data_IF_549558396411
#
_entry.id   IF_549558396411
#
_cell.length_a   1.000
_cell.length_b   1.000
_cell.length_c   1.000
_cell.angle_alpha   90.00
_cell.angle_beta   90.00
_cell.angle_gamma   90.00
#
_symmetry.space_group_name_H-M   'P 1'
#
loop_
_entity.id
_entity.type
_entity.pdbx_description
1 polymer ?
#
# COMPACT_ATOMS: atom_id res chain seq x y z
N UNK A 1 48.16 -8.03 -19.13
CA UNK A 1 47.93 -8.39 -17.95
C UNK A 1 47.50 -6.87 -17.65
N UNK A 2 46.67 -6.43 -17.50
CA UNK A 2 45.79 -5.00 -16.99
C UNK A 2 45.12 -4.59 -15.79
N UNK A 3 45.90 -4.28 -14.75
CA UNK A 3 45.40 -4.12 -12.82
C UNK A 3 44.68 -3.11 -12.96
N UNK A 4 43.54 -3.91 -12.90
CA UNK A 4 42.44 -2.01 -12.67
C UNK A 4 42.86 -2.02 -11.31
N UNK A 5 43.35 -0.71 -10.95
CA UNK A 5 43.25 -0.78 -9.09
C UNK A 5 41.89 0.13 -9.47
N UNK A 6 41.33 -0.34 -8.19
CA UNK A 6 39.83 0.29 -7.75
C UNK A 6 40.35 1.09 -6.59
N UNK A 7 39.30 2.63 -6.65
CA UNK A 7 40.00 3.25 -5.55
C UNK A 7 38.42 3.23 -5.24
N UNK A 8 38.70 2.66 -3.92
CA UNK A 8 37.91 2.34 -2.51
C UNK A 8 38.01 4.22 -2.25
N UNK A 9 36.89 4.58 -3.03
CA UNK A 9 36.49 5.68 -2.02
C UNK A 9 35.42 5.88 -0.67
N UNK A 10 36.49 6.16 0.44
CA UNK A 10 35.10 6.01 1.67
C UNK A 10 34.35 6.63 1.11
N UNK A 11 32.79 6.00 1.37
CA UNK A 11 31.55 6.87 1.73
C UNK A 11 31.73 7.33 3.00
N UNK A 12 31.79 8.70 2.89
CA UNK A 12 31.44 9.47 4.34
C UNK A 12 30.05 9.38 4.33
N UNK A 13 28.93 8.49 5.48
CA UNK A 13 28.04 8.24 5.78
C UNK A 13 28.04 9.45 6.42
N UNK A 14 27.51 10.93 5.79
CA UNK A 14 26.96 12.30 6.57
C UNK A 14 25.94 11.55 7.53
N UNK A 15 25.55 11.72 9.02
CA UNK A 15 24.20 11.35 9.43
C UNK A 15 23.64 12.63 8.43
N UNK A 16 22.73 12.40 7.74
CA UNK A 16 21.79 13.37 7.35
C UNK A 16 20.51 13.52 8.18
N UNK A 17 20.69 14.42 8.76
CA UNK A 17 18.61 15.41 9.34
C UNK A 17 17.87 15.01 8.23
N UNK A 18 17.06 13.98 8.51
CA UNK A 18 15.83 13.86 7.36
C UNK A 18 14.88 14.57 8.03
N UNK A 19 14.07 15.28 6.87
CA UNK A 19 12.36 15.75 7.73
C UNK A 19 11.40 14.75 6.80
N UNK A 20 10.69 14.62 7.68
CA UNK A 20 9.46 13.85 7.50
C UNK A 20 8.94 13.90 5.86
N UNK A 21 8.83 15.17 4.94
CA UNK A 21 8.79 15.79 3.86
C UNK A 21 9.72 14.37 3.20
N UNK A 22 11.03 14.48 3.38
CA UNK A 22 12.04 13.66 2.67
C UNK A 22 11.83 12.01 2.67
N UNK A 23 11.60 11.68 4.00
CA UNK A 23 11.07 10.58 3.74
C UNK A 23 9.93 10.01 3.24
N UNK A 24 8.78 10.70 3.29
CA UNK A 24 7.92 10.68 2.26
C UNK A 24 8.27 9.98 1.35
N UNK A 25 8.85 11.11 0.59
CA UNK A 25 9.11 11.38 -0.96
C UNK A 25 9.92 9.99 -1.52
N UNK A 26 11.02 9.69 -0.61
CA UNK A 26 11.79 8.61 -0.94
C UNK A 26 11.30 7.27 -0.75
N UNK A 27 10.44 7.23 0.59
CA UNK A 27 9.41 5.48 0.71
C UNK A 27 8.70 5.58 -0.84
N UNK A 28 7.74 6.76 -1.38
CA UNK A 28 7.34 6.79 -2.41
C UNK A 28 7.88 6.24 -3.65
N UNK A 29 9.08 6.34 -3.70
CA UNK A 29 10.41 6.00 -4.83
C UNK A 29 10.76 4.52 -4.60
N UNK A 30 11.21 4.25 -3.32
CA UNK A 30 12.13 3.18 -3.37
C UNK A 30 11.75 1.98 -2.40
N UNK A 31 10.20 2.20 -1.78
CA UNK A 31 9.40 1.07 -1.03
C UNK A 31 8.66 0.19 -1.79
N UNK A 32 9.51 -1.25 -1.29
CA UNK A 32 9.10 -2.25 -2.76
C UNK A 32 7.61 -2.82 -2.85
N UNK A 33 7.07 -2.70 -1.93
CA UNK A 33 5.25 -2.59 -1.26
C UNK A 33 4.67 -1.55 -2.59
N UNK A 34 5.13 -0.30 -3.09
CA UNK A 34 4.53 1.17 -3.51
C UNK A 34 5.10 0.52 -5.05
N UNK A 35 6.35 -0.30 -5.43
CA UNK A 35 6.94 -1.24 -6.62
C UNK A 35 5.88 -1.78 -7.16
N UNK A 36 5.88 -2.75 -6.58
CA UNK A 36 4.38 -3.69 -6.39
C UNK A 36 3.24 -3.06 -6.87
N UNK A 37 2.61 -1.84 -6.37
CA UNK A 37 1.83 -1.37 -7.00
C UNK A 37 1.93 -1.13 -8.55
N UNK A 38 2.94 -0.49 -8.44
CA UNK A 38 2.94 0.41 -9.89
C UNK A 38 3.52 -1.09 -10.81
N UNK A 39 3.77 -1.53 -10.84
CA UNK A 39 3.97 -2.89 -11.61
C UNK A 39 2.66 -3.39 -11.78
N UNK A 40 1.75 -3.73 -10.90
CA UNK A 40 0.23 -3.96 -11.43
C UNK A 40 -0.30 -3.19 -12.35
N UNK A 41 0.07 -2.04 -12.16
CA UNK A 41 -0.92 -0.84 -12.77
C UNK A 41 -0.16 -0.81 -14.07
N UNK A 42 1.15 -1.19 -13.94
CA UNK A 42 1.60 -1.67 -15.85
C UNK A 42 1.26 -2.92 -16.19
N UNK A 43 1.03 -3.54 -15.34
CA UNK A 43 0.33 -5.24 -16.43
C UNK A 43 -1.38 -5.00 -16.30
N UNK A 44 -1.68 -3.86 -15.69
CA UNK A 44 -2.94 -3.58 -15.99
C UNK A 44 -3.39 -2.89 -17.11
N UNK A 45 -2.26 -1.81 -17.47
CA UNK A 45 -2.38 -1.14 -19.22
C UNK A 45 -1.63 -2.31 -20.05
N UNK A 46 -1.16 -2.76 -20.08
CA UNK A 46 -0.49 -4.23 -20.87
C UNK A 46 -2.02 -4.96 -20.78
N UNK A 47 -2.77 -5.40 -20.01
CA UNK A 47 -4.33 -6.01 -20.45
C UNK A 47 -5.10 -5.26 -21.40
N UNK A 48 -5.23 -3.71 -21.00
CA UNK A 48 -5.99 -3.04 -21.83
C UNK A 48 -4.80 -2.63 -23.33
N UNK A 49 -3.77 -2.69 -23.56
CA UNK A 49 -3.23 -3.06 -25.07
C UNK A 49 -3.75 -4.34 -25.58
N UNK A 50 -3.56 -5.35 -24.66
CA UNK A 50 -4.00 -6.77 -24.95
C UNK A 50 -5.16 -7.17 -25.79
N UNK A 51 -6.64 -5.91 -25.21
CA UNK A 51 -7.93 -6.16 -25.41
C UNK A 51 -7.83 -5.21 -26.81
N UNK A 52 -7.21 -4.46 -26.67
CA UNK A 52 -7.55 -3.28 -27.97
C UNK A 52 -6.41 -4.02 -29.31
N UNK A 53 -5.60 -5.21 -28.98
CA UNK A 53 -4.91 -6.04 -29.95
C UNK A 53 -6.23 -7.04 -30.71
N UNK A 54 -7.20 -7.10 -30.00
CA UNK A 54 -8.37 -8.07 -30.43
C UNK A 54 -9.18 -7.30 -31.80
N UNK A 55 -8.75 -6.37 -32.09
CA UNK A 55 -9.55 -5.80 -33.30
C UNK A 55 -8.53 -5.67 -34.57
N UNK A 56 -7.28 -6.15 -34.19
CA UNK A 56 -6.55 -6.77 -35.56
C UNK A 56 -6.76 -8.00 -35.81
N UNK A 57 -6.37 -8.65 -37.12
CA UNK A 57 -6.67 -9.96 -37.81
C UNK A 57 -5.41 -10.65 -36.76
N UNK A 58 -5.27 -12.28 -37.05
CA UNK A 58 -4.60 -12.98 -36.41
C UNK A 58 -4.18 -13.79 -37.67
N UNK A 59 -3.03 -14.06 -37.56
CA UNK A 59 -2.29 -15.43 -38.32
C UNK A 59 -1.37 -16.04 -37.75
N UNK A 60 -2.09 -17.47 -38.17
CA UNK A 60 -1.81 -18.85 -37.60
C UNK A 60 -1.46 -19.42 -38.53
N UNK A 61 -0.29 -20.61 -38.50
CA UNK A 61 0.29 -21.46 -39.06
C UNK A 61 -0.09 -22.71 -38.69
N UNK A 62 -0.17 -23.96 -39.33
CA UNK A 62 0.03 -25.15 -38.62
C UNK A 62 0.00 -25.85 -39.88
N UNK A 63 0.37 -27.64 -39.44
CA UNK A 63 0.42 -28.52 -40.20
C UNK A 63 0.11 -29.56 -39.55
N UNK A 64 -0.89 -30.58 -40.30
CA UNK A 64 -0.95 -31.99 -39.99
C UNK A 64 -0.70 -32.91 -40.77
N UNK A 65 -0.61 -34.29 -40.48
CA UNK A 65 -0.59 -35.55 -40.72
C UNK A 65 -1.95 -36.52 -40.35
N UNK A 66 -2.52 -37.24 -41.61
CA UNK A 66 -3.76 -37.82 -41.17
C UNK A 66 -3.75 -39.10 -42.17
N UNK A 67 -3.72 -40.26 -41.22
CA UNK A 67 -4.75 -41.95 -41.97
C UNK A 67 -5.26 -41.53 -42.39
N UNK A 68 -6.29 -42.89 -42.93
CA UNK A 68 -7.76 -43.05 -43.18
C UNK A 68 -7.80 -44.16 -43.97
N UNK A 69 -8.01 -45.27 -42.91
CA UNK A 69 -8.29 -46.59 -43.69
C UNK A 69 -9.92 -46.81 -43.42
N UNK A 70 -10.45 -47.90 -44.22
CA UNK A 70 -10.02 -47.96 -45.43
C UNK A 70 -10.15 -46.20 -46.36
N UNK A 71 -9.17 -46.72 -47.34
CA UNK A 71 -8.99 -45.19 -48.32
C UNK A 71 -10.26 -45.43 -49.64
N UNK A 72 -10.35 -44.17 -50.41
CA UNK A 72 -11.29 -44.40 -51.54
C UNK A 72 -10.63 -43.14 -52.25
N UNK A 73 -11.22 -42.48 -54.01
CA UNK A 73 -10.73 -42.00 -54.65
C UNK A 73 -10.41 -40.43 -53.78
N UNK A 74 -11.23 -39.82 -53.17
CA UNK A 74 -11.49 -39.08 -52.57
C UNK A 74 -10.92 -38.64 -51.03
N UNK A 75 -10.82 -39.74 -50.00
CA UNK A 75 -10.03 -39.88 -49.01
C UNK A 75 -8.78 -40.91 -49.07
N UNK A 76 -7.93 -40.23 -49.76
CA UNK A 76 -7.09 -40.34 -49.69
C UNK A 76 -5.91 -41.50 -48.48
N UNK A 77 -5.47 -42.39 -47.94
CA UNK A 77 -5.13 -43.20 -46.79
C UNK A 77 -4.22 -42.15 -46.41
N UNK A 78 -3.39 -41.58 -46.69
CA UNK A 78 -2.28 -40.88 -45.94
C UNK A 78 -2.25 -39.06 -46.60
N UNK A 79 -2.54 -38.05 -45.54
CA UNK A 79 -2.53 -36.85 -46.29
C UNK A 79 -1.85 -35.90 -45.12
N UNK A 80 -0.81 -35.22 -45.92
CA UNK A 80 0.02 -34.40 -45.26
C UNK A 80 -0.37 -32.82 -45.93
N UNK A 81 -0.53 -31.92 -44.67
CA UNK A 81 -1.25 -30.71 -44.98
C UNK A 81 0.03 -29.38 -44.27
N UNK A 82 0.12 -28.52 -44.77
CA UNK A 82 0.27 -27.16 -44.17
C UNK A 82 -0.48 -26.34 -44.28
N UNK A 83 -1.15 -25.23 -43.57
CA UNK A 83 -1.59 -23.90 -44.29
C UNK A 83 -1.39 -22.58 -43.34
N UNK A 84 -1.61 -21.61 -43.68
CA UNK A 84 -1.67 -19.98 -43.02
C UNK A 84 -3.64 -20.30 -43.36
N UNK A 85 -3.80 -19.42 -41.99
CA UNK A 85 -4.95 -19.11 -41.58
C UNK A 85 -5.08 -17.64 -41.16
N UNK A 86 -5.50 -16.65 -41.93
CA UNK A 86 -6.04 -14.96 -41.39
C UNK A 86 -7.47 -15.23 -40.77
N UNK A 87 -7.52 -14.54 -39.94
CA UNK A 87 -8.83 -14.08 -39.02
C UNK A 87 -9.15 -13.26 -38.80
N UNK A 88 -10.32 -12.30 -38.91
CA UNK A 88 -10.26 -11.08 -38.71
C UNK A 88 -12.19 -11.12 -37.88
N UNK A 89 -12.14 -10.87 -36.62
CA UNK A 89 -13.64 -10.59 -36.70
C UNK A 89 -13.75 -9.45 -36.49
N UNK A 90 -15.03 -8.98 -37.33
CA UNK A 90 -15.17 -7.44 -38.14
C UNK A 90 -16.32 -6.96 -36.88
N UNK A 91 -17.30 -7.86 -36.73
CA UNK A 91 -18.24 -7.47 -35.29
C UNK A 91 -18.85 -8.87 -34.59
N UNK A 92 -18.85 -8.19 -32.96
CA UNK A 92 -19.26 -9.56 -32.20
C UNK A 92 -19.77 -9.13 -31.13
N UNK A 93 -20.84 -8.43 -31.89
CA UNK A 93 -22.02 -8.03 -30.75
C UNK A 93 -21.64 -6.78 -29.80
N UNK A 94 -20.23 -6.20 -29.73
CA UNK A 94 -20.18 -5.44 -28.94
C UNK A 94 -19.01 -5.95 -27.88
N UNK A 95 -18.76 -7.17 -27.75
CA UNK A 95 -17.91 -8.20 -26.89
C UNK A 95 -16.51 -7.30 -26.63
N UNK A 96 -15.94 -7.03 -27.74
CA UNK A 96 -14.55 -6.38 -28.02
C UNK A 96 -14.56 -5.35 -26.95
N UNK A 97 -15.46 -4.38 -27.64
CA UNK A 97 -15.67 -2.68 -26.73
C UNK A 97 -15.96 -3.08 -25.25
N UNK A 98 -16.60 -3.96 -24.97
CA UNK A 98 -16.97 -3.85 -23.56
C UNK A 98 -16.15 -4.65 -22.67
N UNK A 99 -15.12 -5.12 -23.57
CA UNK A 99 -14.20 -6.26 -23.17
C UNK A 99 -13.41 -4.96 -22.46
N UNK A 100 -12.30 -4.05 -23.65
CA UNK A 100 -12.06 -3.24 -23.77
C UNK A 100 -12.12 -1.58 -22.73
N UNK A 101 -13.25 -1.53 -22.27
CA UNK A 101 -13.98 -0.70 -21.51
C UNK A 101 -13.84 -1.56 -19.95
N UNK A 102 -14.23 -2.39 -19.65
CA UNK A 102 -13.74 -3.34 -18.55
C UNK A 102 -12.41 -3.00 -18.39
N UNK A 103 -11.24 -3.55 -19.27
CA UNK A 103 -9.82 -3.64 -19.18
C UNK A 103 -9.68 -2.12 -18.45
N UNK A 104 -9.89 -1.30 -19.23
CA UNK A 104 -9.83 1.00 -18.41
C UNK A 104 -10.12 0.35 -17.31
N UNK A 105 -11.24 0.01 -16.72
CA UNK A 105 -11.66 0.76 -15.46
C UNK A 105 -11.04 -0.44 -14.64
N UNK A 106 -10.41 -1.70 -15.13
CA UNK A 106 -9.62 -2.23 -14.18
C UNK A 106 -8.34 -1.42 -13.66
N UNK A 107 -8.07 -1.03 -15.07
CA UNK A 107 -6.41 -0.06 -15.20
C UNK A 107 -6.80 1.39 -14.01
N UNK A 108 -8.11 2.10 -14.25
CA UNK A 108 -8.38 2.91 -13.40
C UNK A 108 -8.48 2.51 -11.62
N UNK A 109 -8.77 1.09 -11.78
CA UNK A 109 -8.98 0.87 -10.07
C UNK A 109 -7.69 1.01 -9.59
N UNK A 110 -6.43 -0.05 -10.44
CA UNK A 110 -5.12 -0.34 -10.17
C UNK A 110 -4.14 0.91 -9.63
N UNK A 111 -4.69 2.00 -10.51
CA UNK A 111 -4.28 3.53 -10.22
C UNK A 111 -4.91 4.04 -8.57
N UNK A 112 -6.39 3.90 -8.85
CA UNK A 112 -6.55 4.34 -7.18
C UNK A 112 -5.94 3.44 -6.03
N UNK A 113 -5.87 2.15 -6.34
CA UNK A 113 -5.31 1.21 -5.37
C UNK A 113 -3.82 1.54 -4.91
N UNK A 114 -3.03 1.96 -5.87
CA UNK A 114 -1.94 2.58 -5.74
C UNK A 114 -1.97 4.41 -5.17
N UNK A 115 -2.66 4.77 -5.36
CA UNK A 115 -2.99 5.81 -4.49
C UNK A 115 -3.20 5.87 -3.16
N UNK A 116 -4.19 5.31 -2.63
CA UNK A 116 -4.78 4.65 -1.81
C UNK A 116 -3.60 4.53 -0.64
N UNK A 117 -3.00 3.12 -1.16
CA UNK A 117 -1.47 2.53 -0.75
C UNK A 117 -0.73 3.17 -0.46
N UNK A 118 0.04 4.40 -0.80
CA UNK A 118 0.49 5.56 -1.18
C UNK A 118 0.42 6.47 0.40
N UNK A 119 -0.85 7.05 0.46
CA UNK A 119 -1.18 7.60 1.32
C UNK A 119 -1.57 7.06 2.36
N UNK A 120 -1.61 5.66 2.57
CA UNK A 120 -1.97 4.95 3.83
C UNK A 120 -0.23 4.75 4.04
N UNK A 121 0.59 4.39 3.27
CA UNK A 121 2.37 4.43 3.74
C UNK A 121 2.69 5.52 4.35
N UNK A 122 2.42 6.75 3.97
CA UNK A 122 2.85 8.34 4.15
C UNK A 122 1.91 8.33 5.41
N UNK A 123 0.73 8.25 5.98
CA UNK A 123 0.03 8.08 7.55
C UNK A 123 1.08 7.37 8.42
N UNK A 124 1.55 6.28 7.96
CA UNK A 124 2.20 4.93 8.92
C UNK A 124 3.97 5.85 9.10
N UNK A 125 4.39 5.81 7.94
CA UNK A 125 5.69 7.06 8.46
C UNK A 125 5.70 8.27 9.28
N UNK A 126 4.36 8.85 8.99
CA UNK A 126 3.89 10.09 10.04
C UNK A 126 4.23 9.75 11.47
N UNK A 127 3.01 8.41 12.03
CA UNK A 127 3.20 7.61 13.10
C UNK A 127 4.01 7.27 13.71
N UNK A 128 5.20 6.47 12.96
CA UNK A 128 7.05 6.04 13.55
C UNK A 128 7.73 7.64 13.20
N UNK A 129 7.24 8.51 12.62
CA UNK A 129 8.09 9.67 12.89
C UNK A 129 8.13 10.33 13.97
N UNK A 130 6.76 10.71 14.35
CA UNK A 130 6.69 11.13 15.67
C UNK A 130 6.45 10.47 17.05
N UNK A 131 6.13 9.15 16.28
CA UNK A 131 6.24 8.19 17.86
C UNK A 131 8.13 8.06 18.27
N UNK A 132 8.54 8.23 16.75
CA UNK A 132 10.69 8.09 18.07
C UNK A 132 10.93 9.52 18.52
N UNK A 133 10.26 10.69 17.77
CA UNK A 133 10.57 11.78 18.14
C UNK A 133 9.42 12.10 20.17
N UNK A 134 8.54 10.91 20.05
CA UNK A 134 7.86 11.08 21.75
C UNK A 134 9.31 9.99 22.49
N UNK A 135 9.49 8.78 22.31
CA UNK A 135 10.33 8.38 22.35
C UNK A 135 11.47 8.86 22.71
N UNK A 136 12.62 9.42 22.17
CA UNK A 136 13.58 10.51 22.53
C UNK A 136 13.00 11.40 23.41
N UNK A 137 11.91 11.86 23.24
CA UNK A 137 11.61 12.62 24.10
C UNK A 137 11.14 12.45 25.89
N UNK A 138 10.84 11.11 25.93
CA UNK A 138 10.59 10.32 27.49
C UNK A 138 11.73 9.94 27.97
N UNK A 139 12.75 9.49 26.46
CA UNK A 139 14.13 8.58 27.37
C UNK A 139 15.06 10.40 27.49
N UNK A 140 15.53 11.33 27.01
CA UNK A 140 15.58 12.87 27.72
C UNK A 140 14.97 12.98 29.26
N UNK A 141 13.98 12.89 29.42
CA UNK A 141 13.17 13.39 30.68
C UNK A 141 13.67 11.95 31.94
N UNK A 142 13.64 11.08 31.31
CA UNK A 142 14.42 9.59 32.71
C UNK A 142 16.19 9.57 32.25
N UNK A 143 16.50 10.38 31.76
CA UNK A 143 17.97 10.51 31.30
C UNK A 143 18.39 11.95 32.35
N UNK A 144 17.33 12.95 32.48
CA UNK A 144 17.36 14.14 33.53
C UNK A 144 16.89 13.49 34.91
N UNK A 145 16.22 12.55 34.91
CA UNK A 145 15.90 12.02 36.33
C UNK A 145 16.79 11.10 36.64
N UNK A 146 17.78 10.07 35.67
CA UNK A 146 18.91 9.67 36.70
C UNK A 146 19.97 10.28 37.08
N UNK A 147 20.25 11.52 36.48
CA UNK A 147 21.37 12.64 36.86
C UNK A 147 20.85 12.94 38.15
N UNK A 148 19.42 13.14 38.28
CA UNK A 148 19.37 13.87 39.65
C UNK A 148 19.58 12.77 40.92
N UNK A 149 18.76 11.75 40.82
CA UNK A 149 18.71 10.70 41.29
C UNK A 149 20.36 10.11 41.73
N UNK A 150 21.22 9.92 40.77
CA UNK A 150 22.37 9.81 41.13
C UNK A 150 23.23 11.14 42.30
N UNK A 151 23.03 12.49 41.62
CA UNK A 151 23.18 13.47 42.79
C UNK A 151 22.91 13.67 44.30
N UNK A 152 21.29 12.55 44.25
CA UNK A 152 20.90 12.77 45.88
C UNK A 152 21.96 11.26 46.40
N UNK A 153 21.91 10.18 45.73
CA UNK A 153 22.44 9.16 46.40
C UNK A 153 23.44 9.76 46.81
N UNK A 154 24.70 10.00 45.75
CA UNK A 154 25.66 10.32 46.60
C UNK A 154 25.61 11.83 47.30
N UNK A 155 24.64 12.23 47.81
CA UNK A 155 24.73 13.03 48.80
C UNK A 155 24.18 12.43 50.26
N UNK A 156 23.14 11.57 50.11
CA UNK A 156 22.42 11.09 51.48
C UNK A 156 23.70 9.59 51.81
N UNK A 157 24.54 9.30 50.89
CA UNK A 157 25.48 8.52 51.31
C UNK A 157 26.45 9.32 51.74
N UNK A 158 26.65 10.77 51.77
CA UNK A 158 27.83 11.50 52.67
C UNK A 158 27.32 12.07 53.78
N UNK A 159 25.73 11.70 53.84
CA UNK A 159 24.98 11.79 55.34
C UNK A 159 24.80 11.24 56.08
N UNK A 160 24.76 9.70 55.50
CA UNK A 160 24.84 8.24 56.12
C UNK A 160 26.55 8.50 57.17
N UNK A 161 27.17 8.53 56.02
CA UNK A 161 28.36 8.56 57.09
C UNK A 161 28.80 9.97 57.79
N UNK A 162 27.87 10.77 58.07
CA UNK A 162 28.06 11.58 59.32
C UNK A 162 27.39 11.33 60.53
N UNK A 163 26.33 10.11 60.13
CA UNK A 163 25.40 10.11 61.00
C UNK A 163 24.66 10.81 60.75
N UNK A 164 23.86 11.46 59.84
CA UNK A 164 22.56 12.82 59.62
C UNK A 164 22.00 11.93 58.90
N UNK A 165 21.52 10.68 58.15
CA UNK A 165 20.74 9.45 57.25
C UNK A 165 20.76 8.26 57.48
N UNK A 166 19.86 7.49 57.31
CA UNK A 166 19.92 5.84 57.22
C UNK A 166 20.13 5.19 56.25
N UNK A 167 20.90 3.60 56.19
CA UNK A 167 20.72 2.89 55.38
C UNK A 167 19.62 2.74 54.32
N UNK A 168 18.14 3.04 54.86
CA UNK A 168 16.92 2.66 54.31
C UNK A 168 16.72 4.16 53.42
N UNK A 169 16.77 5.15 53.46
CA UNK A 169 16.97 6.55 52.81
C UNK A 169 17.66 6.25 51.58
N UNK A 170 19.28 5.58 51.37
CA UNK A 170 20.07 5.48 50.77
C UNK A 170 19.76 3.92 49.54
N UNK A 171 19.04 2.85 50.10
CA UNK A 171 18.28 2.13 49.27
C UNK A 171 17.36 2.41 48.59
N UNK A 172 16.58 3.35 49.04
CA UNK A 172 15.41 3.78 48.57
C UNK A 172 15.30 4.68 47.21
N UNK A 173 16.49 5.46 47.40
CA UNK A 173 17.17 6.35 46.69
C UNK A 173 17.77 4.96 45.34
N UNK A 174 18.58 4.29 45.30
CA UNK A 174 18.93 3.21 45.18
C UNK A 174 18.27 2.17 44.20
N UNK A 175 17.16 2.32 44.67
CA UNK A 175 15.65 1.44 44.03
C UNK A 175 15.30 2.18 43.13
N UNK A 176 14.96 3.08 43.69
CA UNK A 176 13.95 4.56 42.27
C UNK A 176 15.19 4.30 40.98
N UNK A 177 16.69 4.57 41.10
CA UNK A 177 17.67 4.81 40.02
C UNK A 177 17.87 3.80 39.32
N UNK A 178 17.25 2.37 40.06
CA UNK A 178 17.91 0.73 39.09
C UNK A 178 16.22 0.76 38.47
N UNK A 179 14.87 1.14 39.26
CA UNK A 179 13.92 1.29 38.44
C UNK A 179 13.51 2.20 37.48
N UNK A 180 14.73 3.35 37.26
CA UNK A 180 15.00 4.54 36.34
C UNK A 180 15.30 3.53 35.19
N UNK A 181 16.80 2.96 35.24
CA UNK A 181 17.75 2.91 34.72
C UNK A 181 16.73 0.94 33.34
N UNK A 182 15.95 0.53 34.36
CA UNK A 182 15.09 -0.61 34.10
C UNK A 182 14.12 0.37 32.75
N UNK A 183 13.57 1.46 33.00
CA UNK A 183 12.54 1.86 32.41
C UNK A 183 13.27 2.53 30.98
N UNK A 184 14.20 3.20 31.52
CA UNK A 184 15.36 3.92 29.80
C UNK A 184 15.73 2.63 29.35
N UNK A 185 16.16 1.46 29.63
CA UNK A 185 16.78 0.35 28.90
C UNK A 185 15.44 -0.06 28.22
N UNK A 186 14.24 -0.12 28.55
CA UNK A 186 12.58 -0.96 27.69
C UNK A 186 12.95 0.36 26.82
N UNK A 187 13.24 1.80 27.21
CA UNK A 187 12.30 2.88 26.52
C UNK A 187 13.89 2.87 25.03
N UNK A 188 14.90 2.95 25.25
CA UNK A 188 15.87 2.41 24.47
C UNK A 188 15.61 1.34 23.57
N UNK A 189 15.14 0.35 23.45
CA UNK A 189 14.59 -0.80 22.59
C UNK A 189 13.40 -0.33 22.16
N UNK A 190 12.46 0.16 22.48
CA UNK A 190 11.44 0.67 21.70
C UNK A 190 12.04 1.21 20.39
N UNK A 191 12.85 2.46 21.25
CA UNK A 191 13.53 3.85 20.12
C UNK A 191 13.91 2.89 18.77
N UNK A 192 14.64 1.80 19.02
CA UNK A 192 16.09 1.36 18.14
C UNK A 192 14.77 0.29 17.35
N UNK A 193 14.07 -0.46 18.23
CA UNK A 193 12.38 -1.24 16.77
C UNK A 193 11.88 -0.03 15.86
N UNK A 194 11.85 1.35 16.47
CA UNK A 194 10.49 2.40 15.95
C UNK A 194 11.50 2.86 14.90
N UNK A 195 13.36 3.32 15.16
CA UNK A 195 13.96 3.68 13.87
C UNK A 195 14.19 2.18 13.18
N UNK A 196 14.00 1.07 13.18
CA UNK A 196 14.12 -0.09 11.96
C UNK A 196 12.96 0.25 11.41
N UNK A 197 11.87 0.06 11.61
CA UNK A 197 10.48 0.40 11.00
C UNK A 197 10.40 1.66 10.18
N UNK A 198 11.22 2.90 10.62
CA UNK A 198 10.93 4.02 9.74
C UNK A 198 11.84 3.80 8.89
N UNK A 199 13.09 2.97 9.04
CA UNK A 199 14.19 2.89 7.87
C UNK A 199 13.55 1.81 6.93
N UNK A 200 12.84 0.81 7.92
CA UNK A 200 12.31 -0.03 6.69
C UNK A 200 11.19 0.63 5.47
N UNK A 201 10.23 1.13 5.92
CA UNK A 201 9.18 1.80 5.21
C UNK A 201 9.62 2.90 4.39
N UNK A 202 10.77 3.53 4.94
CA UNK A 202 11.45 4.90 4.03
C UNK A 202 12.60 4.65 3.19
N UNK A 203 13.26 3.63 3.58
CA UNK A 203 14.57 3.18 3.01
C UNK A 203 15.35 4.27 3.60
N UNK A 204 15.58 5.08 4.24
CA UNK A 204 16.28 5.54 5.19
C UNK A 204 16.39 5.99 6.25
N UNK A 205 17.93 5.53 7.08
CA UNK A 205 18.34 6.05 8.32
C UNK A 205 17.46 6.92 9.41
N UNK A 206 16.72 6.57 10.22
CA UNK A 206 15.72 7.71 10.87
C UNK A 206 16.71 7.82 12.36
N UNK A 207 17.69 7.54 12.36
CA UNK A 207 18.90 7.78 13.24
C UNK A 207 18.80 9.63 13.92
N UNK A 208 18.55 10.56 13.06
CA UNK A 208 18.15 12.27 13.12
C UNK A 208 17.50 12.44 12.35
N UNK A 209 16.49 12.97 12.67
CA UNK A 209 15.02 14.00 12.43
C UNK A 209 14.97 15.22 12.71
N UNK A 210 14.64 15.51 11.55
CA UNK A 210 14.47 17.11 11.87
C UNK A 210 13.14 17.11 12.63
N UNK A 211 12.85 18.76 12.92
CA UNK A 211 11.45 18.99 13.69
C UNK A 211 10.76 19.59 12.45
N UNK A 212 9.75 18.75 11.93
CA UNK A 212 8.63 18.91 11.08
C UNK A 212 7.31 19.22 11.91
N UNK A 213 6.66 19.76 11.27
CA UNK A 213 4.95 20.15 11.86
C UNK A 213 3.93 19.96 10.59
N UNK A 214 2.71 20.22 10.76
CA UNK A 214 1.58 19.98 10.31
C UNK A 214 1.03 21.54 10.24
N UNK A 215 0.45 22.22 8.65
CA UNK A 215 -0.57 23.07 9.00
C UNK A 215 -1.46 23.11 9.87
N UNK A 216 -1.85 23.89 10.71
CA UNK A 216 -3.23 23.92 11.27
C UNK A 216 -4.36 23.64 10.31
N UNK A 217 -5.79 22.69 10.89
CA UNK A 217 -6.17 22.23 9.80
C UNK A 217 -7.42 23.39 10.11
N UNK A 218 -7.90 23.94 8.51
CA UNK A 218 -8.58 25.00 8.45
C UNK A 218 -9.99 23.92 7.81
N UNK A 219 -11.15 24.86 7.41
CA UNK A 219 -12.30 23.96 6.87
C UNK A 219 -11.92 23.41 5.88
N UNK A 220 -10.83 21.97 5.57
CA UNK A 220 -10.95 21.59 4.02
C UNK A 220 -12.26 21.20 3.29
N UNK A 221 -11.99 21.05 2.37
CA UNK A 221 -13.17 20.53 1.53
C UNK A 221 -12.85 19.01 1.28
N UNK A 222 -13.70 18.44 1.92
CA UNK A 222 -14.00 16.84 1.68
C UNK A 222 -13.92 16.10 0.66
N UNK A 223 -13.17 15.09 -0.02
CA UNK A 223 -12.94 14.49 -0.98
C UNK A 223 -12.87 12.80 -0.66
N UNK A 224 -13.53 12.34 -1.51
CA UNK A 224 -13.79 10.85 -1.22
C UNK A 224 -12.32 10.17 -1.64
N UNK A 225 -12.07 8.96 -0.70
CA UNK A 225 -11.13 8.41 -0.96
C UNK A 225 -10.81 7.58 -1.92
N UNK A 226 -9.23 7.38 -2.36
CA UNK A 226 -9.07 6.60 -3.54
C UNK A 226 -9.39 5.32 -3.60
N UNK A 227 -9.84 4.71 -2.52
CA UNK A 227 -10.52 3.53 -2.36
C UNK A 227 -11.52 3.47 -2.66
N UNK A 228 -12.45 3.88 -2.24
CA UNK A 228 -13.95 4.38 -3.10
C UNK A 228 -13.99 4.38 -4.38
N UNK A 229 -13.04 5.02 -4.77
CA UNK A 229 -13.08 5.48 -6.12
C UNK A 229 -12.48 4.34 -6.98
N UNK A 230 -11.61 3.37 -6.48
CA UNK A 230 -11.46 2.24 -6.69
C UNK A 230 -12.54 1.31 -6.67
N UNK A 231 -13.16 1.04 -5.77
CA UNK A 231 -14.42 0.65 -5.91
C UNK A 231 -15.71 0.90 -6.56
N UNK A 232 -15.39 2.26 -7.33
CA UNK A 232 -16.51 2.31 -8.15
C UNK A 232 -15.62 2.37 -9.64
N UNK A 233 -14.81 2.46 -9.94
CA UNK A 233 -13.82 1.90 -11.27
C UNK A 233 -14.17 0.37 -11.29
N UNK A 234 -13.80 -0.51 -9.93
CA UNK A 234 -14.39 -1.93 -10.23
C UNK A 234 -15.62 -2.64 -10.54
N UNK A 235 -16.52 -1.35 -10.05
CA UNK A 235 -18.17 -1.70 -10.18
C UNK A 235 -18.69 -1.37 -11.83
N UNK A 236 -17.80 -0.43 -12.28
CA UNK A 236 -17.95 -0.15 -13.79
C UNK A 236 -17.47 -1.21 -14.47
N UNK A 237 -16.11 -1.73 -14.16
CA UNK A 237 -15.60 -3.20 -14.56
C UNK A 237 -16.62 -3.98 -14.68
N UNK A 238 -17.50 -4.33 -13.49
CA UNK A 238 -18.43 -5.39 -13.97
C UNK A 238 -19.55 -5.58 -14.53
N UNK A 239 -19.79 -3.82 -14.74
CA UNK A 239 -21.08 -3.45 -15.29
C UNK A 239 -20.74 -4.12 -16.90
N UNK A 240 -19.37 -3.73 -16.84
CA UNK A 240 -18.51 -4.21 -18.98
C UNK A 240 -19.31 -5.55 -19.12
N UNK A 241 -18.82 -6.24 -18.00
CA UNK A 241 -18.58 -8.10 -17.66
C UNK A 241 -20.33 -8.53 -18.48
N UNK A 242 -21.19 -7.71 -18.04
CA UNK A 242 -22.94 -7.74 -17.71
C UNK A 242 -23.07 -7.66 -19.63
N UNK A 243 -22.24 -6.69 -19.91
CA UNK A 243 -22.30 -6.35 -21.69
C UNK A 243 -21.97 -7.44 -22.54
N UNK A 244 -20.56 -7.76 -21.80
CA UNK A 244 -19.68 -9.32 -22.69
C UNK A 244 -20.99 -10.18 -22.83
N UNK A 245 -21.36 -10.73 -21.87
CA UNK A 245 -22.38 -11.96 -21.73
C UNK A 245 -23.55 -11.66 -22.28
N UNK A 246 -23.99 -10.17 -22.57
CA UNK A 246 -25.06 -9.92 -23.04
C UNK A 246 -24.84 -9.74 -25.10
N UNK A 247 -23.59 -9.68 -25.29
CA UNK A 247 -23.13 -9.68 -26.97
C UNK A 247 -23.31 -10.97 -27.25
N UNK A 248 -23.36 -11.86 -26.41
CA UNK A 248 -23.58 -13.15 -26.76
C UNK A 248 -24.66 -13.58 -27.80
N UNK A 249 -25.65 -13.26 -27.52
CA UNK A 249 -27.02 -12.87 -28.06
C UNK A 249 -27.12 -12.12 -29.73
N UNK A 250 -25.98 -11.40 -29.67
CA UNK A 250 -26.05 -10.54 -31.03
C UNK A 250 -25.27 -11.13 -32.41
N UNK A 251 -25.52 -10.68 -33.37
CA UNK A 251 -24.83 -11.50 -34.02
C UNK A 251 -23.29 -11.38 -34.32
N UNK A 252 -22.88 -12.40 -34.41
CA UNK A 252 -20.68 -11.97 -34.79
C UNK A 252 -20.56 -12.18 -36.14
N UNK A 253 -20.09 -11.77 -36.93
CA UNK A 253 -19.67 -11.75 -38.10
C UNK A 253 -17.94 -12.11 -38.41
N UNK A 254 -17.58 -12.88 -39.05
CA UNK A 254 -15.79 -12.99 -39.14
C UNK A 254 -15.46 -13.34 -40.35
N UNK A 255 -14.32 -13.06 -41.07
CA UNK A 255 -13.81 -13.32 -42.10
C UNK A 255 -12.42 -14.38 -41.65
N UNK A 256 -12.47 -15.38 -42.16
CA UNK A 256 -11.41 -16.19 -42.43
C UNK A 256 -10.97 -16.29 -44.00
N UNK A 257 -9.51 -16.45 -44.05
CA UNK A 257 -8.79 -16.57 -45.38
C UNK A 257 -7.81 -17.88 -45.32
N UNK A 258 -7.76 -18.68 -45.43
CA UNK A 258 -6.98 -20.35 -45.53
C UNK A 258 -6.78 -20.30 -46.64
N UNK A 259 -5.04 -20.72 -46.76
CA UNK A 259 -4.33 -20.76 -47.96
C UNK A 259 -3.86 -22.55 -47.52
N UNK A 260 -4.24 -24.07 -47.66
CA UNK A 260 -3.90 -25.04 -48.11
C UNK A 260 -2.56 -25.28 -48.96
N UNK A 261 -1.74 -26.27 -48.34
CA UNK A 261 -0.86 -27.04 -49.36
C UNK A 261 -0.55 -28.40 -49.00
N UNK A 262 -1.49 -29.35 -49.85
CA UNK A 262 -1.72 -31.10 -49.32
C UNK A 262 -0.62 -31.66 -49.87
N UNK A 263 -0.32 -32.58 -49.48
CA UNK A 263 0.52 -34.21 -50.31
C UNK A 263 -0.13 -35.57 -49.52
N UNK A 264 -0.77 -36.12 -50.99
CA UNK A 264 -1.36 -37.21 -50.74
C UNK A 264 -0.82 -38.13 -51.04
N UNK A 265 -0.86 -39.80 -50.32
CA UNK A 265 -0.04 -40.96 -50.53
C UNK A 265 -1.32 -42.16 -50.45
N UNK A 266 -1.29 -43.25 -50.97
CA UNK A 266 -2.20 -44.13 -51.00
C UNK A 266 -3.12 -43.84 -51.57
N UNK A 267 -3.42 -43.06 -52.76
CA UNK A 267 -4.38 -42.97 -53.55
C UNK A 267 -5.11 -43.92 -54.25
N UNK A 268 -6.46 -43.89 -54.28
CA UNK A 268 -7.14 -45.18 -54.83
C UNK A 268 -7.07 -44.67 -56.46
N UNK A 269 -7.08 -45.54 -57.51
CA UNK A 269 -7.05 -45.30 -58.77
C UNK A 269 -8.16 -46.14 -59.60
N UNK A 270 -9.09 -45.65 -60.23
CA UNK A 270 -10.03 -46.04 -61.09
C UNK A 270 -9.62 -46.28 -62.49
N UNK A 271 -8.74 -47.15 -63.09
CA UNK A 271 -9.00 -46.71 -64.35
C UNK A 271 -8.16 -45.28 -65.08
N UNK A 272 -8.60 -45.05 -65.76
CA UNK A 272 -8.15 -43.40 -66.25
C UNK A 272 -8.05 -42.40 -65.18
N UNK A 273 -9.37 -42.71 -64.47
CA UNK A 273 -9.15 -41.46 -63.42
C UNK A 273 -8.08 -41.61 -62.17
N UNK A 274 -7.06 -41.35 -62.11
CA UNK A 274 -6.23 -41.09 -61.03
C UNK A 274 -6.76 -40.26 -60.06
N UNK A 275 -6.73 -40.51 -58.56
CA UNK A 275 -6.83 -39.84 -57.55
C UNK A 275 -5.76 -38.51 -57.40
N UNK A 276 -4.83 -38.53 -58.53
CA UNK A 276 -3.81 -37.21 -58.28
C UNK A 276 -4.24 -36.47 -59.32
N UNK A 277 -5.26 -36.57 -59.89
CA UNK A 277 -5.96 -35.45 -60.96
C UNK A 277 -7.42 -35.06 -60.19
N UNK A 278 -7.90 -35.66 -59.31
CA UNK A 278 -8.93 -35.34 -58.50
C UNK A 278 -8.70 -34.41 -57.47
N UNK A 279 -7.37 -34.34 -56.68
CA UNK A 279 -7.14 -33.93 -55.07
C UNK A 279 -6.32 -32.98 -55.36
N UNK A 280 -6.42 -31.43 -55.59
CA UNK A 280 -6.24 -30.41 -55.05
C UNK A 280 -4.49 -30.54 -54.35
N UNK A 281 -3.49 -30.09 -54.84
CA UNK A 281 -2.34 -29.90 -53.89
C UNK A 281 -2.31 -28.22 -53.28
N UNK A 282 -2.93 -27.47 -53.79
CA UNK A 282 -3.30 -26.36 -52.84
C UNK A 282 -4.43 -25.74 -53.31
N UNK A 283 -5.10 -25.15 -52.17
CA UNK A 283 -6.65 -24.41 -51.66
C UNK A 283 -6.53 -23.31 -51.13
N UNK A 284 -6.71 -21.90 -52.07
CA UNK A 284 -7.41 -21.01 -50.94
C UNK A 284 -9.19 -20.94 -50.49
N UNK A 285 -9.12 -20.50 -49.22
CA UNK A 285 -10.62 -20.81 -49.11
C UNK A 285 -10.70 -19.29 -48.09
N UNK A 286 -11.49 -18.30 -48.69
CA UNK A 286 -12.03 -17.08 -48.17
C UNK A 286 -13.46 -17.70 -47.87
N UNK A 287 -13.80 -16.98 -46.29
CA UNK A 287 -14.50 -17.35 -45.74
C UNK A 287 -15.45 -16.43 -45.24
N UNK A 288 -16.75 -15.78 -45.33
CA UNK A 288 -17.72 -15.28 -44.48
C UNK A 288 -18.46 -15.28 -43.63
N UNK A 289 -18.54 -15.80 -42.12
CA UNK A 289 -19.57 -15.98 -41.37
C UNK A 289 -19.87 -15.36 -40.50
N UNK A 290 -21.19 -15.61 -40.60
CA UNK A 290 -22.68 -15.01 -39.79
C UNK A 290 -22.62 -15.88 -38.67
N UNK A 291 -22.74 -15.85 -37.20
CA UNK A 291 -22.88 -16.36 -36.27
C UNK A 291 -24.22 -15.81 -35.69
N UNK A 292 -25.31 -16.51 -34.85
CA UNK A 292 -26.01 -15.64 -34.02
C UNK A 292 -26.48 -16.82 -32.88
N UNK A 293 -26.42 -16.59 -31.72
CA UNK A 293 -27.25 -17.53 -30.81
C UNK A 293 -28.61 -17.31 -30.79
N UNK A 294 -29.75 -17.90 -31.36
CA UNK A 294 -31.09 -17.31 -31.24
C UNK A 294 -31.60 -18.21 -29.65
N UNK A 295 -30.98 -19.52 -29.35
CA UNK A 295 -31.65 -19.95 -28.03
C UNK A 295 -30.65 -20.60 -27.36
N UNK A 296 -30.20 -20.52 -25.52
CA UNK A 296 -29.50 -21.31 -24.90
C UNK A 296 -30.00 -21.94 -23.39
N UNK A 297 -31.69 -21.85 -23.89
CA UNK A 297 -32.34 -22.05 -22.63
C UNK A 297 -32.45 -21.17 -20.99
N UNK A 298 -31.94 -19.42 -21.28
CA UNK A 298 -31.99 -18.64 -20.41
C UNK A 298 -30.49 -18.40 -20.25
N UNK A 299 -29.57 -19.31 -20.47
CA UNK A 299 -28.37 -19.29 -19.82
C UNK A 299 -27.60 -17.81 -19.49
N UNK A 300 -27.59 -17.10 -20.80
CA UNK A 300 -26.27 -16.10 -20.99
C UNK A 300 -27.43 -15.11 -20.54
N UNK A 301 -28.56 -14.86 -20.19
CA UNK A 301 -29.90 -13.94 -19.53
C UNK A 301 -29.57 -14.25 -17.90
N UNK A 302 -29.32 -15.24 -17.02
CA UNK A 302 -29.06 -15.42 -16.17
C UNK A 302 -27.77 -15.66 -15.52
N UNK A 303 -26.99 -15.72 -16.56
CA UNK A 303 -25.64 -15.30 -16.10
C UNK A 303 -25.28 -13.64 -15.91
N UNK A 304 -25.66 -13.05 -17.04
CA UNK A 304 -25.65 -11.47 -16.61
C UNK A 304 -26.45 -10.85 -15.57
N UNK A 305 -27.65 -11.57 -15.64
CA UNK A 305 -28.40 -11.00 -14.07
C UNK A 305 -27.37 -11.23 -12.50
N UNK A 306 -26.53 -12.80 -13.32
CA UNK A 306 -26.19 -12.83 -11.52
C UNK A 306 -24.91 -11.66 -11.46
N UNK A 307 -24.50 -10.95 -12.65
CA UNK A 307 -23.12 -9.91 -12.93
C UNK A 307 -23.66 -8.90 -12.18
N UNK A 308 -24.97 -9.08 -12.39
CA UNK A 308 -26.04 -6.97 -12.38
C UNK A 308 -25.93 -7.31 -10.84
N UNK A 309 -26.30 -8.51 -10.11
CA UNK A 309 -26.53 -8.32 -9.06
C UNK A 309 -25.17 -8.74 -8.19
N UNK A 310 -24.33 -9.00 -8.70
CA UNK A 310 -22.92 -8.77 -8.02
C UNK A 310 -22.10 -7.24 -8.00
N UNK A 311 -22.84 -6.11 -9.14
CA UNK A 311 -22.46 -4.82 -9.05
C UNK A 311 -23.37 -4.07 -7.95
N UNK A 312 -24.24 -5.02 -7.87
CA UNK A 312 -25.26 -4.27 -7.08
C UNK A 312 -25.12 -4.20 -5.52
N UNK A 313 -24.22 -5.63 -5.31
CA UNK A 313 -23.52 -5.71 -3.92
C UNK A 313 -22.47 -5.08 -3.93
N UNK A 314 -22.02 -4.68 -4.47
CA UNK A 314 -20.31 -3.86 -4.57
C UNK A 314 -21.03 -2.40 -4.61
N UNK A 315 -21.71 -1.87 -4.82
CA UNK A 315 -22.84 -0.70 -4.90
C UNK A 315 -23.24 -0.40 -3.45
N UNK A 316 -23.52 -1.06 -2.65
CA UNK A 316 -23.75 -1.59 -1.30
C UNK A 316 -22.78 -1.05 -0.36
N UNK A 317 -21.92 -1.79 -0.44
CA UNK A 317 -20.15 -1.55 -0.12
C UNK A 317 -20.01 -0.18 -0.18
N UNK A 318 -19.80 0.14 -1.49
CA UNK A 318 -19.34 1.80 -1.78
C UNK A 318 -20.00 2.65 -0.88
N UNK A 319 -21.31 2.53 -1.18
CA UNK A 319 -22.08 3.64 0.39
C UNK A 319 -21.82 3.22 1.19
N UNK A 320 -21.71 2.09 1.60
CA UNK A 320 -20.99 2.06 3.52
C UNK A 320 -19.63 2.36 3.41
N UNK A 321 -18.92 2.17 2.54
CA UNK A 321 -17.46 2.62 2.42
C UNK A 321 -17.65 4.42 2.49
N UNK A 322 -18.39 5.11 1.75
CA UNK A 322 -18.74 6.45 2.28
C UNK A 322 -19.34 7.24 3.40
N UNK A 323 -20.18 6.32 3.81
CA UNK A 323 -20.54 6.59 5.45
C UNK A 323 -19.58 6.10 6.40
N UNK A 324 -18.73 4.99 6.16
CA UNK A 324 -17.86 5.22 7.09
C UNK A 324 -16.83 5.88 6.85
N UNK A 325 -15.65 6.68 5.82
CA UNK A 325 -15.40 7.94 5.08
C UNK A 325 -15.86 9.11 5.97
N UNK A 326 -16.96 9.26 6.09
CA UNK A 326 -17.87 10.47 7.01
C UNK A 326 -17.65 10.39 7.95
N UNK A 327 -17.93 8.92 8.52
CA UNK A 327 -18.08 8.62 9.91
C UNK A 327 -16.52 9.02 10.61
N UNK A 328 -15.42 8.68 10.25
CA UNK A 328 -14.14 8.81 10.77
C UNK A 328 -13.74 10.11 10.08
N UNK A 329 -14.14 11.00 9.05
CA UNK A 329 -13.83 12.49 9.08
C UNK A 329 -14.59 13.25 10.71
N UNK A 330 -15.77 13.03 10.89
CA UNK A 330 -16.22 13.37 11.81
C UNK A 330 -15.70 13.05 13.14
N UNK A 331 -15.22 11.99 13.23
CA UNK A 331 -14.37 11.26 14.83
C UNK A 331 -12.79 12.18 14.33
N UNK A 332 -12.25 12.55 13.81
CA UNK A 332 -10.84 12.89 13.25
C UNK A 332 -10.87 14.56 13.64
N UNK A 333 -11.83 15.09 13.39
CA UNK A 333 -12.21 16.32 14.21
C UNK A 333 -12.18 16.65 15.56
N UNK A 334 -13.72 15.61 16.19
CA UNK A 334 -13.21 15.88 17.80
C UNK A 334 -12.06 15.06 18.36
N UNK A 335 -11.67 14.39 17.75
CA UNK A 335 -10.22 14.00 18.29
C UNK A 335 -9.17 15.04 18.49
N UNK A 336 -8.98 15.59 16.91
CA UNK A 336 -8.39 16.68 16.95
C UNK A 336 -8.41 17.68 17.99
N UNK A 337 -9.35 18.08 18.46
CA UNK A 337 -10.39 19.73 19.64
C UNK A 337 -9.90 18.85 20.86
N UNK A 338 -9.97 17.70 20.93
CA UNK A 338 -9.74 17.21 22.42
C UNK A 338 -8.21 16.79 22.66
N UNK A 339 -7.94 16.37 21.50
CA UNK A 339 -5.83 16.57 21.80
C UNK A 339 -5.61 18.15 21.94
N UNK A 340 -5.97 19.11 21.44
CA UNK A 340 -5.84 20.48 21.73
C UNK A 340 -6.17 20.98 23.13
N UNK A 341 -7.20 20.33 23.58
CA UNK A 341 -7.37 20.85 24.89
C UNK A 341 -6.32 19.97 25.84
N UNK A 342 -5.89 18.53 25.08
CA UNK A 342 -5.24 17.81 26.34
C UNK A 342 -3.67 18.40 26.39
N UNK A 343 -3.29 19.17 25.16
CA UNK A 343 -1.93 19.93 25.30
C UNK A 343 -1.99 21.14 26.05
N UNK A 344 -3.21 22.05 25.96
CA UNK A 344 -2.72 22.89 26.86
C UNK A 344 -2.79 22.52 28.32
N UNK A 345 -3.60 21.68 28.88
CA UNK A 345 -3.95 20.87 29.86
C UNK A 345 -2.15 20.25 30.54
N UNK A 346 -1.65 19.68 29.37
CA UNK A 346 -0.65 18.96 29.74
C UNK A 346 0.79 19.99 29.97
N UNK A 347 0.44 20.99 28.73
CA UNK A 347 1.34 22.66 29.20
C UNK A 347 1.46 23.24 30.69
N UNK A 348 -0.01 23.18 30.91
CA UNK A 348 -0.40 23.57 32.55
C UNK A 348 0.24 22.95 33.85
N UNK A 349 -0.04 21.37 33.94
CA UNK A 349 0.48 20.57 34.20
C UNK A 349 2.18 20.29 34.77
N UNK A 350 3.21 20.53 33.20
CA UNK A 350 4.25 20.46 33.25
C UNK A 350 4.69 22.15 33.70
N UNK A 351 4.01 23.11 33.72
CA UNK A 351 4.56 24.36 34.56
C UNK A 351 3.91 24.11 36.00
N UNK A 352 3.22 23.72 36.38
CA UNK A 352 3.11 23.31 37.76
C UNK A 352 4.25 22.51 38.46
N UNK A 353 4.46 21.26 37.81
CA UNK A 353 4.72 20.08 38.67
C UNK A 353 6.54 20.92 38.43
N UNK A 354 7.39 21.34 37.42
CA UNK A 354 8.39 22.10 37.90
C UNK A 354 8.66 23.11 38.66
N UNK A 355 7.70 23.84 38.45
CA UNK A 355 7.14 24.76 39.76
C UNK A 355 7.51 24.29 41.24
N UNK A 356 6.69 22.89 41.42
CA UNK A 356 6.73 22.71 42.24
C UNK A 356 7.80 21.70 42.98
N UNK A 357 8.27 20.91 42.01
CA UNK A 357 9.68 20.31 42.46
C UNK A 357 11.04 20.87 42.22
N UNK A 358 11.03 22.24 41.92
CA UNK A 358 11.79 23.46 42.21
C UNK A 358 11.89 24.02 43.37
N UNK A 359 11.20 23.80 43.99
CA UNK A 359 10.57 24.11 45.78
C UNK A 359 10.94 23.13 46.33
N UNK A 360 10.63 22.18 46.15
CA UNK A 360 10.90 21.16 47.25
C UNK A 360 12.04 20.64 47.00
N UNK A 361 12.84 20.35 46.01
CA UNK A 361 14.21 20.07 45.65
C UNK A 361 15.48 21.44 46.88
N UNK A 362 14.67 22.46 46.77
CA UNK A 362 15.49 23.46 47.54
C UNK A 362 15.07 23.10 49.29
N UNK A 363 14.22 22.65 49.79
CA UNK A 363 13.55 22.66 51.06
C UNK A 363 14.11 20.92 51.51
N UNK A 364 14.42 20.30 50.47
CA UNK A 364 14.86 19.04 49.94
C UNK A 364 16.57 19.03 50.84
N UNK A 365 17.40 19.80 50.07
CA UNK A 365 18.68 19.92 50.08
C UNK A 365 19.16 21.02 51.21
N UNK A 366 18.10 21.70 52.29
CA UNK A 366 18.20 22.15 53.19
C UNK A 366 18.00 22.06 54.89
N UNK A 367 17.35 20.40 54.03
CA UNK A 367 17.10 19.30 55.00
C UNK A 367 15.39 19.17 55.61
N UNK A 368 14.28 19.96 55.43
CA UNK A 368 13.05 20.75 55.66
C UNK A 368 12.20 19.85 54.89
N UNK A 369 12.18 18.56 54.27
CA UNK A 369 11.24 17.90 53.78
C UNK A 369 12.23 16.06 53.57
N UNK A 370 11.75 15.31 53.80
CA UNK A 370 12.21 13.73 53.77
C UNK A 370 12.02 13.69 52.16
N UNK A 371 13.09 12.24 51.78
CA UNK A 371 13.25 11.93 50.46
C UNK A 371 12.42 11.44 50.04
N UNK A 372 10.91 10.95 50.35
CA UNK A 372 9.58 10.61 49.96
C UNK A 372 9.11 12.08 49.18
N UNK A 373 9.04 12.88 49.80
CA UNK A 373 8.79 13.98 49.19
C UNK A 373 9.21 14.92 48.01
N UNK A 374 10.34 14.60 48.26
CA UNK A 374 11.51 14.76 47.03
C UNK A 374 10.76 14.11 45.87
N UNK A 375 11.38 12.39 46.15
CA UNK A 375 11.20 11.88 44.86
C UNK A 375 9.48 11.80 44.28
N UNK A 376 8.73 11.89 44.96
CA UNK A 376 7.02 12.42 44.52
C UNK A 376 7.03 13.67 43.81
N UNK A 377 8.00 14.51 43.82
CA UNK A 377 8.03 15.73 43.18
C UNK A 377 8.70 15.45 41.78
N UNK A 378 10.08 15.05 41.92
CA UNK A 378 10.96 13.99 41.03
C UNK A 378 10.06 14.01 39.58
N UNK A 379 9.14 12.65 40.16
CA UNK A 379 8.27 11.52 39.21
C UNK A 379 7.48 12.25 38.71
N UNK A 380 6.65 13.26 39.72
CA UNK A 380 5.73 14.09 38.79
C UNK A 380 5.99 15.20 38.02
N UNK A 381 7.06 15.99 38.28
CA UNK A 381 8.20 16.26 36.85
C UNK A 381 8.63 15.91 36.18
N UNK A 382 8.47 14.59 36.01
CA UNK A 382 9.23 14.03 34.84
C UNK A 382 7.75 13.20 33.84
N UNK A 383 7.12 12.66 34.96
CA UNK A 383 5.65 12.36 34.11
C UNK A 383 4.67 13.38 33.48
N UNK A 384 4.93 14.65 33.61
CA UNK A 384 4.45 15.82 33.14
C UNK A 384 5.52 16.05 32.05
N UNK A 385 6.63 16.24 32.15
CA UNK A 385 6.80 16.27 31.47
C UNK A 385 7.74 15.08 29.64
N UNK A 386 7.35 14.16 30.14
CA UNK A 386 6.84 13.49 29.24
C UNK A 386 5.55 13.27 28.28
N UNK A 387 4.82 13.34 29.26
CA UNK A 387 2.95 13.82 28.74
C UNK A 387 3.06 14.38 28.23
N UNK A 388 3.73 15.65 28.07
CA UNK A 388 3.68 17.49 27.20
C UNK A 388 4.06 17.28 25.86
N UNK A 389 5.29 16.29 25.61
CA UNK A 389 6.15 16.25 24.60
C UNK A 389 5.28 15.08 23.73
N UNK A 390 4.63 14.13 24.53
CA UNK A 390 3.61 13.19 23.93
C UNK A 390 2.49 13.53 23.53
N UNK A 391 1.86 14.30 24.14
CA UNK A 391 0.78 15.22 22.85
C UNK A 391 0.89 16.15 22.59
N UNK A 392 2.30 16.90 22.06
CA UNK A 392 2.20 17.69 21.32
C UNK A 392 2.71 16.70 20.30
N UNK A 393 3.23 15.66 20.46
CA UNK A 393 3.24 15.15 18.92
C UNK A 393 2.21 14.16 18.42
N UNK A 394 1.44 13.59 19.40
CA UNK A 394 0.04 13.37 19.38
C UNK A 394 -0.70 14.44 18.52
N UNK A 395 -0.63 15.56 18.72
CA UNK A 395 -1.34 16.70 18.00
C UNK A 395 -0.90 16.39 16.47
N UNK A 396 0.10 16.57 16.25
CA UNK A 396 1.18 16.62 15.21
C UNK A 396 0.39 15.36 14.32
N UNK A 397 0.47 14.00 15.10
CA UNK A 397 -0.25 12.96 14.40
C UNK A 397 -1.73 13.31 14.14
N UNK A 398 -2.49 14.07 15.08
CA UNK A 398 -4.07 14.12 15.15
C UNK A 398 -4.13 14.84 13.43
N UNK A 399 -3.14 15.60 13.67
CA UNK A 399 -3.28 16.46 12.14
C UNK A 399 -3.13 15.53 11.03
N UNK A 400 -2.28 15.39 10.67
CA UNK A 400 -2.30 14.29 10.10
C UNK A 400 -3.23 13.31 9.49
N UNK A 401 -3.71 12.88 10.54
CA UNK A 401 -5.07 11.69 10.28
C UNK A 401 -6.57 12.77 10.13
N UNK A 402 -6.65 14.10 10.35
CA UNK A 402 -7.34 14.80 10.05
C UNK A 402 -7.46 15.06 8.51
N UNK A 403 -6.49 15.67 7.75
CA UNK A 403 -6.10 15.51 6.39
C UNK A 403 -6.42 14.27 5.93
N UNK A 404 -6.10 12.97 6.10
CA UNK A 404 -5.94 11.15 5.44
C UNK A 404 -7.70 11.48 5.24
N UNK A 405 -8.30 11.54 6.58
CA UNK A 405 -9.75 11.46 6.62
C UNK A 405 -10.74 12.27 6.01
N UNK A 406 -9.99 13.38 5.78
CA UNK A 406 -10.51 14.84 4.38
C UNK A 406 -9.99 13.92 3.00
N UNK A 407 -9.98 13.17 2.80
CA UNK A 407 -9.00 12.60 1.48
C UNK A 407 -7.97 12.82 0.90
N UNK A 408 -7.45 14.22 1.52
CA UNK A 408 -6.06 14.75 1.11
C UNK A 408 -5.02 13.77 1.27
N UNK A 409 -3.86 14.23 0.89
CA UNK A 409 -2.65 13.50 1.11
C UNK A 409 -1.58 14.90 2.05
N UNK A 410 -1.54 14.05 3.49
CA UNK A 410 -1.57 14.66 4.45
C UNK A 410 0.28 15.05 4.13
N UNK A 411 0.95 14.75 2.97
CA UNK A 411 2.49 15.37 2.33
C UNK A 411 2.47 16.57 2.00
N UNK A 412 1.38 16.81 1.36
CA UNK A 412 1.12 18.25 1.23
C UNK A 412 1.04 19.53 2.19
N UNK A 413 0.63 19.28 3.42
CA UNK A 413 0.53 19.88 4.47
C UNK A 413 1.55 20.15 5.62
N UNK A 414 2.65 19.50 5.20
CA UNK A 414 3.76 19.57 5.86
C UNK A 414 4.86 20.39 5.48
N UNK A 415 5.23 21.55 6.79
CA UNK A 415 5.70 22.98 7.16
C UNK A 415 7.33 22.49 7.34
#
# INVERSE_FOLDING_TARGET
MRIVVGLFLPLFVFAQNYGLKTLIEHANKENGLIQAKDIRVTAKQEEVEAAKSAYWPTVDIGANHSYISPNNIVNPGQTSSAFATVNLEIYDGGRKSALLDAKRYEHEAALFEKRAFEKSITLEIVRHYYGLQKLKATLQALEERSVELKAQIKRIKKFKSAGLSTQEEVDKLQAEFDSNNYTMANTHLELVSSEKNLQLLSGLSAAQLKRDSFKEPENERFETFETIKMLEANANAIGEQSNIIDAGYRPQVSISDTYNKSHFDDTVSLGELSGDGLLLDHQNTLMISVNMRLFDNGKMAKESEAVKYQKLALLSEIDHAKQEQQMNFDLSQKSLETIRTRLKSAKSALRAAKSTYAVLKNKFEVGLIDNIAFLDALTQKTVAQSRYKETLYDYEIGKSIYYYYAGKDPKEFIR
#
